data_IF_979239306263
#
_entry.id   IF_979239306263
#
_cell.length_a   1.000
_cell.length_b   1.000
_cell.length_c   1.000
_cell.angle_alpha   90.00
_cell.angle_beta   90.00
_cell.angle_gamma   90.00
#
_symmetry.space_group_name_H-M   'P 1'
#
loop_
_entity.id
_entity.type
_entity.pdbx_description
1 polymer ?
#
# COMPACT_ATOMS: atom_id res chain seq x y z
N UNK A 1 -18.62 -20.53 8.85
CA UNK A 1 -18.40 -20.49 10.14
C UNK A 1 -18.62 -18.35 10.37
N UNK A 2 -19.62 -18.20 11.10
CA UNK A 2 -19.32 -17.14 11.45
C UNK A 2 -18.47 -16.70 12.83
N UNK A 3 -17.68 -16.27 12.96
CA UNK A 3 -17.12 -15.66 14.51
C UNK A 3 -18.18 -15.04 14.56
N UNK A 4 -18.84 -15.44 15.92
CA UNK A 4 -19.55 -14.58 16.55
C UNK A 4 -18.91 -13.16 16.96
N UNK A 5 -19.39 -12.10 16.81
CA UNK A 5 -18.69 -10.65 17.21
C UNK A 5 -19.05 -10.81 19.06
N UNK A 6 -18.11 -11.19 19.41
CA UNK A 6 -17.67 -10.67 20.83
C UNK A 6 -17.07 -9.24 21.18
N UNK A 7 -17.96 -8.42 21.78
CA UNK A 7 -17.66 -7.29 22.59
C UNK A 7 -16.78 -7.28 23.21
N UNK A 8 -15.49 -6.64 23.27
CA UNK A 8 -14.54 -6.89 24.21
C UNK A 8 -14.84 -5.24 25.07
N UNK A 9 -14.10 -5.45 26.11
CA UNK A 9 -13.83 -3.94 27.22
C UNK A 9 -12.72 -4.20 26.94
N UNK A 10 -12.00 -2.78 27.00
CA UNK A 10 -11.11 -2.05 27.23
C UNK A 10 -11.12 -1.22 28.49
N UNK A 11 -10.45 -1.64 29.46
CA UNK A 11 -10.27 -0.26 30.32
C UNK A 11 -8.92 0.01 30.40
N UNK A 12 -8.96 1.37 30.24
CA UNK A 12 -7.99 2.35 30.88
C UNK A 12 -7.77 2.85 32.37
N UNK A 13 -7.08 3.27 32.86
CA UNK A 13 -7.55 4.00 34.26
C UNK A 13 -8.68 5.24 34.61
N UNK A 14 -9.06 5.44 33.47
CA UNK A 14 -9.91 6.57 33.74
C UNK A 14 -11.29 6.31 32.31
N UNK A 15 -11.18 5.42 31.82
CA UNK A 15 -12.12 4.53 31.01
C UNK A 15 -12.47 3.44 30.29
N UNK A 16 -13.71 2.63 30.21
CA UNK A 16 -14.22 1.82 29.78
C UNK A 16 -14.88 1.73 28.35
N UNK A 17 -14.25 1.22 27.45
CA UNK A 17 -14.78 1.25 26.20
C UNK A 17 -15.52 -0.21 26.19
N UNK A 18 -16.67 -0.34 25.72
CA UNK A 18 -17.28 -1.80 25.25
C UNK A 18 -17.80 -1.46 23.95
N UNK A 19 -17.83 -2.74 22.94
CA UNK A 19 -17.91 -3.11 22.00
C UNK A 19 -17.78 -3.98 20.85
N UNK A 20 -17.82 -4.45 19.35
CA UNK A 20 -17.01 -5.25 18.73
C UNK A 20 -16.21 -4.29 18.12
N UNK A 21 -14.69 -4.81 18.82
CA UNK A 21 -13.71 -3.62 17.90
C UNK A 21 -13.38 -4.32 16.74
N UNK A 22 -12.87 -3.91 15.56
CA UNK A 22 -12.37 -5.07 14.87
C UNK A 22 -11.04 -3.55 14.09
N UNK A 23 -9.73 -3.97 13.72
CA UNK A 23 -8.81 -3.68 13.53
C UNK A 23 -8.20 -4.21 12.05
N UNK A 24 -8.18 -3.46 11.41
CA UNK A 24 -7.24 -3.20 9.91
C UNK A 24 -5.81 -2.84 10.20
N UNK A 25 -4.77 -3.85 10.05
CA UNK A 25 -3.55 -3.65 9.76
C UNK A 25 -2.96 -4.11 8.72
N UNK A 26 -1.90 -3.62 8.12
CA UNK A 26 -1.29 -4.23 6.65
C UNK A 26 0.27 -3.79 7.06
N UNK A 27 0.74 -5.21 6.56
CA UNK A 27 2.38 -5.42 6.96
C UNK A 27 3.01 -5.77 5.54
N UNK A 28 4.29 -5.64 5.26
CA UNK A 28 5.37 -5.89 4.04
C UNK A 28 6.55 -6.37 4.97
N UNK A 29 7.08 -7.06 4.31
CA UNK A 29 8.44 -7.30 4.82
C UNK A 29 9.23 -8.50 3.78
N UNK A 30 10.82 -7.70 3.38
CA UNK A 30 11.67 -8.41 2.82
C UNK A 30 12.96 -7.93 2.55
N UNK A 31 13.66 -8.35 1.83
CA UNK A 31 15.16 -7.57 1.69
C UNK A 31 15.13 -5.99 0.92
N UNK A 32 15.59 -5.72 1.19
CA UNK A 32 15.49 -4.12 0.75
C UNK A 32 16.70 -3.88 -0.65
N UNK A 33 16.72 -3.83 -1.76
CA UNK A 33 18.05 -3.31 -2.55
C UNK A 33 18.77 -2.37 -1.79
N UNK A 34 18.19 -1.03 -1.20
CA UNK A 34 19.21 -0.37 -0.52
C UNK A 34 19.62 1.41 -1.23
N UNK A 35 19.33 1.08 -2.78
CA UNK A 35 19.20 1.91 -3.45
C UNK A 35 18.19 2.50 -4.85
N UNK A 36 17.89 3.41 -4.84
CA UNK A 36 17.21 3.97 -6.16
C UNK A 36 17.28 3.42 -7.20
N UNK A 37 16.31 3.11 -8.00
CA UNK A 37 15.93 2.16 -9.21
C UNK A 37 17.16 3.81 -10.22
N UNK A 38 17.50 3.62 -11.17
CA UNK A 38 18.59 4.69 -12.11
C UNK A 38 19.23 3.73 -13.42
N UNK A 39 19.01 4.88 -14.46
CA UNK A 39 19.39 4.20 -15.69
C UNK A 39 19.19 5.15 -16.53
N UNK A 40 18.51 4.50 -17.94
CA UNK A 40 17.91 5.40 -18.93
C UNK A 40 16.27 4.76 -19.23
N UNK A 41 15.55 5.91 -19.45
CA UNK A 41 14.36 5.80 -20.29
C UNK A 41 13.26 5.17 -18.78
N UNK A 42 12.36 4.49 -18.96
CA UNK A 42 11.43 3.99 -17.88
C UNK A 42 11.51 2.79 -17.01
N UNK A 43 10.57 2.82 -15.96
CA UNK A 43 10.42 1.07 -15.76
C UNK A 43 9.05 1.35 -15.13
N UNK A 44 8.62 0.21 -14.76
CA UNK A 44 6.78 -0.11 -14.41
C UNK A 44 7.22 -1.17 -13.23
N UNK A 45 6.15 -1.38 -12.56
CA UNK A 45 6.14 -2.75 -11.76
C UNK A 45 4.26 -2.62 -11.72
N UNK A 46 3.79 -4.05 -11.81
CA UNK A 46 2.80 -4.34 -11.79
C UNK A 46 2.65 -5.41 -11.03
N UNK A 47 1.30 -5.19 -9.99
CA UNK A 47 1.08 -6.72 -9.35
C UNK A 47 -0.26 -6.61 -8.55
N UNK A 48 -0.80 -6.88 -7.77
CA UNK A 48 -1.79 -6.84 -6.83
C UNK A 48 -2.06 -5.98 -5.46
N UNK A 49 -3.03 -5.63 -5.12
CA UNK A 49 -3.22 -4.71 -3.92
C UNK A 49 -4.20 -5.73 -2.97
N UNK A 50 -4.26 -5.53 -1.64
CA UNK A 50 -5.20 -6.04 -0.61
C UNK A 50 -5.32 -4.87 0.68
N UNK A 51 -6.72 -4.48 0.60
CA UNK A 51 -6.71 -3.62 1.94
C UNK A 51 -7.89 -3.88 2.63
N UNK A 52 -8.34 -3.59 3.54
CA UNK A 52 -9.95 -3.48 4.31
C UNK A 52 -10.48 -2.27 4.28
N UNK A 53 -11.68 -2.19 4.33
CA UNK A 53 -12.17 -0.41 4.54
C UNK A 53 -12.47 -0.07 5.93
N UNK A 54 -11.72 0.74 6.16
CA UNK A 54 -12.05 1.47 7.57
C UNK A 54 -13.62 1.79 7.90
N UNK A 55 -14.87 2.00 7.28
CA UNK A 55 -16.03 2.15 7.86
C UNK A 55 -16.47 1.07 7.88
N UNK A 56 -16.05 -0.13 8.09
CA UNK A 56 -16.88 -1.50 7.92
C UNK A 56 -16.09 -2.66 7.29
N UNK A 57 -14.77 -2.80 7.20
CA UNK A 57 -13.89 -3.59 7.77
C UNK A 57 -14.11 -4.77 6.52
N UNK A 58 -14.86 -4.68 5.19
CA UNK A 58 -14.77 -5.02 4.12
C UNK A 58 -13.17 -5.86 3.31
N UNK A 59 -13.39 -6.73 3.40
CA UNK A 59 -11.76 -6.65 2.92
C UNK A 59 -11.80 -6.51 1.24
N UNK A 60 -10.86 -5.73 0.43
CA UNK A 60 -10.96 -5.53 -0.87
C UNK A 60 -10.09 -6.30 -1.54
N UNK A 61 -9.15 -6.20 -2.64
CA UNK A 61 -8.78 -6.96 -3.86
C UNK A 61 -8.03 -5.94 -4.81
N UNK A 62 -7.39 -5.94 -5.41
CA UNK A 62 -7.39 -5.32 -6.79
C UNK A 62 -5.85 -5.07 -7.13
N UNK A 63 -5.40 -4.08 -7.85
CA UNK A 63 -4.55 -4.04 -8.85
C UNK A 63 -3.38 -3.15 -8.04
N UNK A 64 -1.97 -3.17 -8.59
CA UNK A 64 -0.94 -1.89 -7.94
C UNK A 64 0.14 -1.56 -8.90
N UNK A 65 -0.01 -0.53 -9.71
CA UNK A 65 0.45 -0.07 -10.69
C UNK A 65 1.70 0.77 -10.31
N UNK A 66 3.04 0.39 -10.53
CA UNK A 66 4.26 1.46 -10.14
C UNK A 66 5.16 2.20 -11.38
N UNK A 67 4.83 3.48 -11.08
CA UNK A 67 6.03 4.00 -12.91
C UNK A 67 6.47 4.65 -11.95
N UNK A 68 7.90 4.73 -13.13
CA UNK A 68 9.31 6.04 -12.94
C UNK A 68 9.39 5.71 -14.57
N UNK A 69 8.89 7.42 -15.01
CA UNK A 69 9.09 7.67 -16.45
C UNK A 69 10.43 8.05 -17.03
N UNK A 70 11.23 8.23 -16.23
CA UNK A 70 12.39 9.13 -16.33
C UNK A 70 13.29 8.18 -15.13
N UNK A 71 13.92 7.52 -15.60
CA UNK A 71 15.13 6.84 -14.58
C UNK A 71 16.66 7.40 -14.65
N UNK A 72 16.69 8.72 -14.96
CA UNK A 72 17.92 9.49 -14.53
C UNK A 72 17.30 10.67 -14.05
N UNK A 73 16.29 10.92 -13.53
CA UNK A 73 15.75 11.83 -12.33
C UNK A 73 14.80 10.64 -11.96
N UNK A 74 14.48 10.02 -11.05
CA UNK A 74 13.37 8.97 -10.92
C UNK A 74 12.59 10.24 -9.69
N UNK A 75 11.22 10.02 -10.13
CA UNK A 75 10.09 10.41 -9.46
C UNK A 75 8.90 9.10 -9.45
N UNK A 76 8.62 8.29 -8.98
CA UNK A 76 7.73 7.49 -8.51
C UNK A 76 6.28 7.87 -8.75
N UNK A 77 5.33 7.54 -9.69
CA UNK A 77 3.73 7.52 -9.31
C UNK A 77 3.76 5.70 -8.77
N UNK A 78 2.94 6.05 -7.77
CA UNK A 78 1.75 4.87 -7.46
C UNK A 78 0.35 4.83 -7.86
N UNK A 79 -0.73 3.86 -8.16
CA UNK A 79 -1.85 3.86 -8.42
C UNK A 79 -2.11 2.44 -8.00
N UNK A 80 -2.77 2.54 -6.59
CA UNK A 80 -4.02 1.28 -6.45
C UNK A 80 -5.23 1.39 -7.06
N UNK A 81 -5.94 0.64 -7.57
CA UNK A 81 -7.17 -0.18 -7.45
C UNK A 81 -7.58 -1.02 -7.14
N UNK A 82 -8.75 -0.61 -6.45
CA UNK A 82 -9.68 -1.53 -5.13
C UNK A 82 -10.91 -2.12 -5.84
N UNK A 83 -11.13 -3.55 -5.87
CA UNK A 83 -12.50 -3.66 -6.41
C UNK A 83 -13.36 -3.91 -4.90
N UNK A 84 -14.42 -3.34 -5.27
CA UNK A 84 -15.43 -3.17 -4.32
C UNK A 84 -16.96 -4.23 -5.01
N UNK A 85 -17.27 -4.56 -3.58
CA UNK A 85 -18.54 -5.91 -3.49
C UNK A 85 -19.43 -4.84 -4.50
N UNK A 86 -19.40 -3.71 -4.63
CA UNK A 86 -20.70 -3.39 -5.80
C UNK A 86 -20.65 -3.11 -7.35
N UNK A 87 -19.37 -3.69 -7.34
CA UNK A 87 -19.24 -3.74 -9.03
C UNK A 87 -17.80 -2.53 -9.09
N UNK A 88 -18.01 -1.46 -7.90
CA UNK A 88 -17.58 -0.02 -8.44
C UNK A 88 -15.74 -0.52 -8.20
N UNK A 89 -14.72 0.54 -8.62
CA UNK A 89 -13.63 0.57 -7.89
C UNK A 89 -13.36 1.76 -7.43
N UNK A 90 -12.20 1.58 -6.49
CA UNK A 90 -11.51 2.68 -5.96
C UNK A 90 -10.12 3.16 -6.46
N UNK A 91 -10.20 3.82 -6.93
CA UNK A 91 -9.00 4.56 -7.65
C UNK A 91 -7.93 5.37 -6.30
N UNK A 92 -6.80 4.97 -5.98
CA UNK A 92 -6.19 6.01 -5.23
C UNK A 92 -4.43 6.30 -5.86
N UNK A 93 -3.98 7.32 -6.12
CA UNK A 93 -3.07 7.54 -6.54
C UNK A 93 -1.76 8.76 -5.85
N UNK A 94 -0.57 8.39 -6.10
CA UNK A 94 0.43 9.05 -5.54
C UNK A 94 1.46 9.69 -6.67
N UNK A 95 1.70 11.11 -6.90
CA UNK A 95 2.64 11.55 -7.91
C UNK A 95 3.64 12.16 -7.37
N UNK A 96 4.49 11.86 -8.21
CA UNK A 96 5.84 12.73 -7.91
C UNK A 96 6.23 12.78 -6.48
N UNK A 97 6.50 11.08 -6.15
CA UNK A 97 6.82 10.38 -5.24
C UNK A 97 8.14 10.44 -5.05
N UNK A 98 9.05 11.13 -4.57
CA UNK A 98 10.39 10.88 -4.22
C UNK A 98 11.25 10.09 -3.36
N UNK A 99 12.54 9.23 -3.85
CA UNK A 99 13.13 8.41 -3.43
C UNK A 99 14.48 8.52 -2.88
N UNK A 100 14.59 7.80 -1.79
CA UNK A 100 15.18 7.97 -0.78
C UNK A 100 15.95 6.17 -0.57
N UNK A 101 17.35 6.08 -1.24
CA UNK A 101 17.60 4.40 -0.72
C UNK A 101 17.18 3.80 -1.34
N UNK A 102 16.18 3.12 -1.94
CA UNK A 102 15.37 2.57 -2.62
C UNK A 102 14.37 2.34 -1.84
N UNK A 103 13.75 3.44 -0.67
CA UNK A 103 12.84 3.82 -0.08
C UNK A 103 11.96 5.04 -0.78
N UNK A 104 10.47 4.61 -0.86
CA UNK A 104 9.34 5.61 -0.67
C UNK A 104 8.81 6.08 0.22
N UNK A 105 7.47 7.23 0.24
CA UNK A 105 7.21 7.51 1.50
C UNK A 105 6.27 8.98 1.10
N UNK A 106 4.86 9.04 1.00
CA UNK A 106 4.59 10.82 0.91
C UNK A 106 3.12 10.33 1.50
N UNK A 107 2.43 11.58 2.10
CA UNK A 107 1.56 11.59 2.79
C UNK A 107 1.50 11.67 4.18
N UNK A 108 0.75 11.63 5.07
CA UNK A 108 0.85 11.47 6.51
C UNK A 108 -0.59 10.24 7.05
N UNK A 109 -0.06 9.41 7.69
CA UNK A 109 -1.30 8.73 8.44
C UNK A 109 -2.31 8.82 9.06
N UNK A 110 -3.78 8.42 8.26
CA UNK A 110 -4.88 9.02 8.60
C UNK A 110 -5.40 9.52 7.36
N UNK A 111 -4.81 10.45 6.27
CA UNK A 111 -5.03 11.22 5.29
C UNK A 111 -4.81 10.10 3.98
N UNK A 112 -3.75 10.13 3.39
CA UNK A 112 -3.33 9.48 2.04
C UNK A 112 -1.84 8.98 2.09
N UNK A 113 -1.16 8.09 2.62
CA UNK A 113 -0.15 7.86 3.12
C UNK A 113 0.04 6.61 2.09
N UNK A 114 1.56 7.04 1.44
CA UNK A 114 2.39 5.46 1.19
C UNK A 114 3.27 5.40 1.54
N UNK A 115 3.77 4.30 1.77
CA UNK A 115 5.25 4.02 2.09
C UNK A 115 6.01 2.56 2.09
N UNK A 116 6.75 2.30 1.05
CA UNK A 116 7.80 1.35 0.30
C UNK A 116 8.60 1.01 -0.06
N UNK A 117 9.59 0.07 -0.51
CA UNK A 117 10.83 -0.08 -0.84
C UNK A 117 10.61 -0.69 -1.84
N UNK A 118 11.58 -1.12 -2.81
CA UNK A 118 12.29 -1.67 -3.94
C UNK A 118 13.09 -3.02 -3.29
N UNK A 119 12.88 -4.18 -4.17
CA UNK A 119 13.31 -5.41 -3.42
C UNK A 119 14.12 -6.21 -4.57
N UNK A 120 14.88 -6.85 -4.43
CA UNK A 120 15.50 -8.16 -5.33
C UNK A 120 16.71 -7.40 -6.07
N UNK A 121 17.30 -8.19 -6.84
CA UNK A 121 18.68 -7.58 -7.92
C UNK A 121 17.47 -6.55 -8.76
N UNK A 122 18.27 -5.75 -9.11
CA UNK A 122 17.98 -4.69 -10.49
C UNK A 122 16.12 -4.20 -9.96
N UNK A 123 16.13 -3.92 -8.94
CA UNK A 123 14.87 -3.15 -8.58
C UNK A 123 13.42 -4.26 -8.98
N UNK A 124 13.65 -5.30 -8.88
CA UNK A 124 12.64 -6.90 -9.89
C UNK A 124 11.22 -6.66 -9.11
N UNK A 125 11.05 -6.47 -7.86
CA UNK A 125 10.12 -5.96 -7.17
C UNK A 125 9.87 -4.77 -6.29
N UNK A 126 9.03 -4.27 -6.20
CA UNK A 126 7.93 -3.10 -5.02
C UNK A 126 7.37 -3.63 -4.24
N UNK A 127 7.43 -3.14 -3.03
CA UNK A 127 6.25 -4.03 -1.86
C UNK A 127 5.78 -2.57 -0.89
N UNK A 128 4.96 -2.59 -0.11
CA UNK A 128 4.50 -1.38 0.80
C UNK A 128 3.43 -2.07 1.45
N UNK A 129 2.87 -0.97 1.91
CA UNK A 129 1.57 -0.65 2.65
C UNK A 129 1.21 1.06 2.19
N UNK A 130 0.04 1.42 2.12
CA UNK A 130 -0.97 2.54 2.43
C UNK A 130 -2.08 2.85 3.27
N UNK A 131 -2.28 3.51 3.78
CA UNK A 131 -2.71 4.06 4.80
C UNK A 131 -3.91 5.53 4.29
N UNK A 132 -5.03 5.39 3.66
CA UNK A 132 -5.99 6.17 3.88
C UNK A 132 -7.11 6.07 4.88
N UNK A 133 -7.86 7.57 5.17
CA UNK A 133 -9.17 7.68 5.72
C UNK A 133 -10.27 6.23 5.62
N UNK A 134 -9.80 6.43 4.23
CA UNK A 134 -10.94 4.90 3.52
C UNK A 134 -10.31 3.22 3.83
N UNK A 135 -9.11 3.38 3.91
CA UNK A 135 -8.70 2.08 3.44
C UNK A 135 -6.97 2.08 4.33
N UNK A 136 -6.82 0.59 4.93
CA UNK A 136 -6.14 0.34 5.04
C UNK A 136 -5.26 -0.90 4.45
N UNK A 137 -4.24 -1.11 3.92
CA UNK A 137 -4.25 -1.76 3.14
C UNK A 137 -2.03 -2.17 2.27
N UNK A 138 -1.97 -3.30 1.71
CA UNK A 138 -0.44 -3.69 1.95
C UNK A 138 -0.62 -4.32 -0.09
N UNK A 139 0.53 -3.68 -0.59
CA UNK A 139 0.60 -4.28 -2.53
C UNK A 139 1.83 -4.83 -2.52
N UNK A 140 1.74 -5.53 -3.19
CA UNK A 140 3.33 -5.95 -4.02
C UNK A 140 3.42 -6.07 -5.59
N UNK A 141 4.91 -5.50 -6.64
CA UNK A 141 4.26 -5.63 -8.09
C UNK A 141 5.68 -5.63 -8.22
N UNK A 142 5.82 -6.37 -9.81
CA UNK A 142 6.83 -6.87 -10.21
C UNK A 142 7.27 -6.48 -11.40
N UNK A 143 8.72 -5.91 -11.44
CA UNK A 143 8.75 -5.07 -12.34
C UNK A 143 8.47 -5.78 -13.93
N UNK A 144 8.17 -4.79 -14.62
CA UNK A 144 7.85 -5.24 -16.11
C UNK A 144 8.90 -5.23 -16.93
N UNK A 145 9.46 -6.49 -18.20
CA UNK A 145 10.38 -6.27 -18.76
C UNK A 145 10.59 -4.99 -19.68
N UNK A 146 10.83 -4.51 -20.38
CA UNK A 146 11.18 -3.57 -21.25
C UNK A 146 10.74 -3.87 -22.40
N UNK A 147 9.51 -3.38 -23.02
CA UNK A 147 9.03 -3.39 -24.44
C UNK A 147 9.89 -2.26 -25.73
#
# INVERSE_FOLDING_TARGET
MVIGEESRQITDDERTWSGPFQAAYAWASGEPTGANPTGTGSATWRGIAKAASTADFQRLTGTANLSIPDLSQPQLTVEIDLDKNDGSTAELRWSDVSLTNGSFSQGSAGDQHIQGRFHGQDHSEAWGIFHTNAYVGAFGAKRQPQQ
#
